data_IF_788285250928
#
_entry.id   IF_788285250928
#
_cell.length_a   1.000
_cell.length_b   1.000
_cell.length_c   1.000
_cell.angle_alpha   90.00
_cell.angle_beta   90.00
_cell.angle_gamma   90.00
#
_symmetry.space_group_name_H-M   'P 1'
#
loop_
_entity.id
_entity.type
_entity.pdbx_description
1 polymer ?
#
# COMPACT_ATOMS: atom_id res chain seq x y z
N UNK A 1 -11.07 -16.97 -17.70
CA UNK A 1 -12.22 -16.39 -17.17
C UNK A 1 -12.14 -14.79 -16.28
N UNK A 2 -13.18 -14.12 -16.11
CA UNK A 2 -13.18 -12.92 -15.55
C UNK A 2 -12.76 -13.39 -13.97
N UNK A 3 -12.27 -12.69 -13.02
CA UNK A 3 -12.80 -12.54 -11.68
C UNK A 3 -14.57 -11.99 -11.44
N UNK A 4 -15.05 -12.40 -10.29
CA UNK A 4 -16.36 -12.11 -9.81
C UNK A 4 -16.41 -10.52 -9.47
N UNK A 5 -17.35 -9.79 -9.84
CA UNK A 5 -17.29 -7.94 -9.27
C UNK A 5 -17.24 -8.52 -7.50
N UNK A 6 -16.75 -6.99 -7.22
CA UNK A 6 -16.63 -7.73 -5.90
C UNK A 6 -18.22 -6.89 -5.25
N UNK A 7 -18.30 -7.03 -4.35
CA UNK A 7 -19.67 -7.23 -3.76
C UNK A 7 -19.81 -5.49 -2.74
N UNK A 8 -18.95 -5.81 -2.25
CA UNK A 8 -18.44 -4.60 -1.16
C UNK A 8 -17.54 -3.48 -1.99
N UNK A 9 -17.54 -2.73 -1.92
CA UNK A 9 -16.82 -1.34 -3.02
C UNK A 9 -17.40 0.38 -2.89
N UNK A 10 -16.74 0.68 -1.96
CA UNK A 10 -16.96 1.88 -1.37
C UNK A 10 -15.42 3.35 -1.67
N UNK A 11 -16.04 4.58 -2.18
CA UNK A 11 -14.92 5.57 -1.35
C UNK A 11 -14.28 5.41 -2.79
N UNK A 12 -13.95 4.80 -3.63
CA UNK A 12 -13.45 4.51 -4.87
C UNK A 12 -14.11 5.39 -6.47
N UNK A 13 -14.89 6.03 -5.90
CA UNK A 13 -15.71 6.49 -7.42
C UNK A 13 -14.81 7.59 -8.28
N UNK A 14 -13.91 8.03 -7.49
CA UNK A 14 -13.48 9.83 -8.09
C UNK A 14 -11.92 8.38 -8.61
N UNK A 15 -11.39 7.59 -8.29
CA UNK A 15 -10.07 6.86 -8.60
C UNK A 15 -11.17 5.68 -10.19
N UNK A 16 -12.00 5.43 -9.80
CA UNK A 16 -12.69 5.05 -10.99
C UNK A 16 -13.15 5.54 -12.24
N UNK A 17 -13.69 6.41 -11.53
CA UNK A 17 -13.81 8.12 -12.67
C UNK A 17 -12.33 8.19 -13.46
N UNK A 18 -11.27 8.30 -12.73
CA UNK A 18 -10.29 9.03 -13.14
C UNK A 18 -9.58 7.59 -14.04
N UNK A 19 -9.39 6.32 -13.87
CA UNK A 19 -9.37 5.11 -14.54
C UNK A 19 -10.07 5.10 -15.84
N UNK A 20 -11.35 5.35 -15.44
CA UNK A 20 -12.35 5.87 -17.52
C UNK A 20 -12.06 6.60 -17.96
N UNK A 21 -11.76 7.97 -17.56
CA UNK A 21 -11.11 8.87 -18.97
C UNK A 21 -9.89 8.53 -18.91
N UNK A 22 -9.27 7.92 -18.48
CA UNK A 22 -7.45 7.43 -19.28
C UNK A 22 -7.88 6.66 -20.25
N UNK A 23 -8.86 5.86 -20.52
CA UNK A 23 -9.02 4.97 -21.67
C UNK A 23 -9.89 5.87 -22.87
N UNK A 24 -10.33 7.03 -22.78
CA UNK A 24 -10.20 7.70 -24.11
C UNK A 24 -9.15 7.84 -24.88
N UNK A 25 -7.76 7.33 -24.56
CA UNK A 25 -6.77 7.62 -25.02
C UNK A 25 -6.73 6.10 -25.80
N UNK A 26 -5.92 6.13 -27.11
CA UNK A 26 -6.38 4.97 -28.65
C UNK A 26 -5.85 3.46 -27.69
N UNK A 27 -4.76 4.01 -26.62
CA UNK A 27 -3.69 2.73 -25.94
C UNK A 27 -3.42 3.06 -24.47
N UNK A 28 -4.13 2.45 -23.50
CA UNK A 28 -4.07 3.51 -21.80
C UNK A 28 -2.77 2.32 -21.64
N UNK A 29 -2.09 2.80 -20.96
CA UNK A 29 -1.26 2.00 -20.17
C UNK A 29 -1.09 2.53 -18.67
N UNK A 30 -1.73 1.94 -17.61
CA UNK A 30 -2.34 2.14 -16.06
C UNK A 30 -1.77 2.08 -15.39
N UNK A 31 -1.02 2.43 -14.08
CA UNK A 31 -0.78 1.83 -13.33
C UNK A 31 -1.62 2.03 -11.82
N UNK A 32 -2.38 1.19 -11.27
CA UNK A 32 -2.55 0.94 -9.92
C UNK A 32 -1.94 0.84 -8.88
N UNK A 33 -1.35 2.01 -8.46
CA UNK A 33 -0.16 1.93 -7.35
C UNK A 33 -0.77 1.92 -5.89
N UNK A 34 -0.34 1.47 -4.88
CA UNK A 34 -0.58 1.39 -3.47
C UNK A 34 -0.05 0.52 -2.07
N UNK A 35 -0.10 0.50 -1.15
CA UNK A 35 0.40 -0.27 -0.26
C UNK A 35 -0.54 -1.74 -0.15
N UNK A 36 -0.15 -2.39 0.18
CA UNK A 36 -0.26 -4.15 0.83
C UNK A 36 -2.04 -3.92 1.47
N UNK A 37 -3.18 -4.28 0.94
CA UNK A 37 -4.71 -4.27 1.42
C UNK A 37 -5.04 -3.06 1.44
N UNK A 38 -4.86 -2.10 0.30
CA UNK A 38 -5.66 -1.13 -0.41
C UNK A 38 -6.48 -1.12 -1.05
N UNK A 39 -6.82 -2.41 -1.71
CA UNK A 39 -8.42 -2.72 -2.55
C UNK A 39 -7.61 -2.58 -3.80
N UNK A 40 -6.25 -2.47 -4.51
CA UNK A 40 -6.10 -2.67 -5.75
C UNK A 40 -6.80 -3.61 -7.22
N UNK A 41 -6.52 -4.60 -6.54
CA UNK A 41 -7.40 -5.71 -7.14
C UNK A 41 -8.59 -5.44 -7.34
N UNK A 42 -9.33 -4.90 -6.08
CA UNK A 42 -10.89 -4.97 -6.03
C UNK A 42 -11.29 -4.09 -7.12
N UNK A 43 -10.19 -2.82 -6.79
CA UNK A 43 -10.51 -1.39 -8.02
C UNK A 43 -10.56 -2.13 -9.06
N UNK A 44 -9.09 -2.57 -9.58
CA UNK A 44 -9.37 -3.55 -11.54
C UNK A 44 -10.07 -3.98 -11.65
N UNK A 45 -10.81 -5.22 -10.39
CA UNK A 45 -12.22 -5.75 -10.94
C UNK A 45 -13.39 -5.04 -11.23
N UNK A 46 -13.18 -3.74 -10.56
CA UNK A 46 -14.86 -3.23 -10.60
C UNK A 46 -14.61 -2.61 -12.54
N UNK A 47 -13.36 -2.08 -12.93
CA UNK A 47 -13.35 -1.39 -13.86
C UNK A 47 -13.37 -2.55 -14.74
N UNK A 48 -12.85 -3.84 -14.45
CA UNK A 48 -13.05 -4.99 -15.16
C UNK A 48 -14.55 -5.14 -15.75
N UNK A 49 -15.78 -4.82 -14.87
CA UNK A 49 -16.87 -4.67 -14.79
C UNK A 49 -18.09 -4.14 -15.36
N UNK A 50 -17.18 -2.49 -15.20
CA UNK A 50 -18.06 -1.29 -15.51
C UNK A 50 -19.10 -1.84 -17.11
N UNK A 51 -19.61 -0.56 -17.11
CA UNK A 51 -20.76 -0.29 -18.40
C UNK A 51 -19.50 -0.33 -19.47
N UNK A 52 -18.66 0.87 -19.18
CA UNK A 52 -17.86 1.59 -20.80
C UNK A 52 -16.87 0.61 -21.11
N UNK A 53 -15.98 -0.32 -19.85
CA UNK A 53 -15.29 -0.97 -20.45
C UNK A 53 -15.92 -2.15 -21.27
N UNK A 54 -17.05 -2.75 -20.71
CA UNK A 54 -17.92 -3.83 -21.53
C UNK A 54 -18.47 -3.37 -22.40
N UNK A 55 -19.14 -2.25 -22.80
CA UNK A 55 -19.24 -1.99 -24.34
C UNK A 55 -18.06 -1.89 -25.14
N UNK A 56 -16.95 -1.32 -24.94
CA UNK A 56 -15.67 -1.23 -25.62
C UNK A 56 -15.04 -2.60 -25.82
N UNK A 57 -14.59 -3.33 -24.77
CA UNK A 57 -13.68 -4.41 -24.81
C UNK A 57 -14.88 -5.55 -24.60
N UNK A 58 -16.09 -5.50 -24.82
CA UNK A 58 -16.95 -6.98 -24.80
C UNK A 58 -16.50 -7.84 -23.51
N UNK A 59 -15.98 -9.49 -24.60
CA UNK A 59 -15.20 -10.82 -24.21
C UNK A 59 -13.64 -10.77 -24.15
N UNK A 60 -13.30 -9.81 -24.87
CA UNK A 60 -12.04 -9.69 -24.84
C UNK A 60 -11.32 -8.78 -23.55
N UNK A 61 -10.99 -8.75 -22.35
CA UNK A 61 -11.35 -8.48 -21.21
C UNK A 61 -10.32 -9.97 -20.32
N UNK A 62 -9.23 -9.38 -19.52
CA UNK A 62 -8.56 -10.72 -19.33
C UNK A 62 -8.09 -10.32 -18.50
N UNK A 63 -7.62 -10.63 -16.90
CA UNK A 63 -7.05 -11.02 -15.74
C UNK A 63 -6.16 -11.36 -15.63
N UNK A 64 -5.20 -11.79 -15.43
CA UNK A 64 -4.03 -12.69 -15.16
C UNK A 64 -3.30 -12.23 -13.65
N UNK A 65 -3.60 -13.34 -12.64
CA UNK A 65 -2.97 -12.90 -11.66
C UNK A 65 -1.22 -13.78 -11.75
N UNK A 66 -0.26 -12.81 -11.93
CA UNK A 66 0.87 -12.89 -11.81
C UNK A 66 1.76 -14.03 -10.98
N UNK A 67 1.06 -14.25 -10.20
CA UNK A 67 1.67 -15.08 -8.78
C UNK A 67 2.72 -16.39 -8.84
N UNK A 68 1.73 -16.51 -10.06
CA UNK A 68 2.89 -18.12 -10.35
C UNK A 68 3.87 -18.43 -11.39
N UNK A 69 3.84 -17.04 -11.73
CA UNK A 69 5.15 -16.83 -12.72
C UNK A 69 6.51 -16.49 -12.12
N UNK A 70 7.65 -16.82 -12.34
CA UNK A 70 8.92 -16.57 -11.92
C UNK A 70 9.12 -15.94 -13.15
N UNK A 71 9.76 -16.39 -14.10
CA UNK A 71 10.59 -15.59 -15.38
C UNK A 71 10.11 -14.77 -16.01
N UNK A 72 10.13 -14.24 -17.15
CA UNK A 72 9.55 -13.38 -18.51
C UNK A 72 8.63 -14.50 -19.26
N UNK A 73 9.18 -16.01 -19.40
CA UNK A 73 8.96 -17.05 -20.42
C UNK A 73 7.82 -17.22 -19.56
N UNK A 74 7.82 -17.74 -18.81
CA UNK A 74 6.50 -17.99 -17.92
C UNK A 74 5.16 -16.92 -17.70
N UNK A 75 5.66 -15.37 -17.61
CA UNK A 75 4.47 -14.21 -17.92
C UNK A 75 3.94 -14.64 -19.15
N UNK A 76 4.67 -14.61 -20.11
CA UNK A 76 4.40 -14.95 -21.63
C UNK A 76 2.85 -16.07 -21.50
N UNK A 77 3.88 -17.31 -21.15
CA UNK A 77 2.22 -18.40 -21.83
C UNK A 77 1.51 -18.70 -20.45
N UNK A 78 1.63 -17.76 -19.56
CA UNK A 78 0.77 -17.44 -18.42
C UNK A 78 -0.44 -16.54 -19.04
N UNK A 79 0.19 -15.69 -19.54
CA UNK A 79 -0.78 -14.44 -20.91
C UNK A 79 -1.57 -14.76 -22.30
N UNK A 80 -0.96 -16.09 -22.27
CA UNK A 80 -1.05 -16.62 -24.05
C UNK A 80 -2.10 -17.97 -23.43
N UNK A 81 -2.14 -18.36 -22.23
CA UNK A 81 -3.06 -19.33 -22.03
C UNK A 81 -4.73 -18.38 -21.52
N UNK A 82 -4.25 -17.64 -21.08
CA UNK A 82 -5.55 -16.58 -20.42
C UNK A 82 -6.18 -16.00 -21.59
N UNK A 83 -5.39 -15.53 -22.63
CA UNK A 83 -5.60 -15.37 -24.22
C UNK A 83 -6.30 -16.36 -24.95
N UNK A 84 -6.07 -17.67 -24.58
CA UNK A 84 -6.56 -18.84 -25.43
C UNK A 84 -5.96 -19.12 -26.60
N UNK A 85 -4.29 -18.84 -26.36
CA UNK A 85 -3.75 -18.75 -27.62
C UNK A 85 -2.34 -20.07 -27.60
N UNK A 86 -2.69 -21.13 -28.49
CA UNK A 86 -1.82 -22.18 -28.94
C UNK A 86 -0.01 -21.82 -28.42
N UNK A 87 0.60 -23.21 -27.90
CA UNK A 87 1.95 -22.63 -28.17
C UNK A 87 2.55 -22.41 -29.13
N UNK A 88 3.22 -21.50 -29.29
CA UNK A 88 4.37 -21.00 -30.63
C UNK A 88 5.67 -20.98 -30.99
N UNK A 89 6.41 -21.05 -31.70
CA UNK A 89 7.98 -20.57 -31.25
C UNK A 89 8.15 -19.24 -30.60
N UNK A 90 7.37 -18.43 -31.13
CA UNK A 90 7.48 -16.89 -30.88
C UNK A 90 6.02 -16.70 -30.26
N UNK A 91 5.40 -17.12 -28.93
CA UNK A 91 4.57 -16.85 -28.09
C UNK A 91 4.38 -15.29 -27.94
N UNK A 92 5.74 -15.19 -27.70
CA UNK A 92 5.33 -13.48 -27.23
C UNK A 92 4.72 -12.53 -28.23
N UNK A 93 5.62 -12.45 -29.46
CA UNK A 93 4.55 -12.24 -30.15
C UNK A 93 3.25 -12.37 -30.73
N UNK A 94 2.97 -13.54 -30.95
CA UNK A 94 1.84 -14.32 -31.07
C UNK A 94 0.53 -13.08 -29.96
N UNK A 95 1.37 -13.09 -28.73
CA UNK A 95 0.63 -12.25 -27.86
C UNK A 95 0.51 -10.48 -27.81
N UNK A 96 1.57 -10.20 -28.75
CA UNK A 96 1.65 -9.20 -28.76
C UNK A 96 0.60 -8.08 -30.02
N UNK A 97 0.38 -9.51 -31.36
CA UNK A 97 -0.32 -9.28 -32.12
C UNK A 97 -2.05 -9.82 -32.08
N UNK A 98 -1.97 -10.49 -31.05
CA UNK A 98 -3.57 -10.38 -30.61
C UNK A 98 -4.33 -9.34 -29.38
N UNK A 99 -3.15 -8.99 -28.77
CA UNK A 99 -3.28 -7.61 -28.03
C UNK A 99 -3.93 -6.26 -28.92
N UNK A 100 -2.79 -6.40 -29.77
CA UNK A 100 -3.75 -5.35 -30.70
C UNK A 100 -4.36 -5.77 -32.40
N UNK A 101 -4.75 -6.62 -31.83
CA UNK A 101 -5.83 -7.35 -33.06
C UNK A 101 -7.18 -6.19 -32.49
N UNK A 102 -8.33 -6.73 -33.45
CA UNK A 102 -9.48 -5.94 -33.67
C UNK A 102 -10.27 -7.16 -33.53
N UNK A 103 -11.33 -6.77 -32.83
CA UNK A 103 -11.56 -6.27 -31.42
C UNK A 103 -10.70 -5.96 -30.01
N UNK A 104 -10.42 -4.49 -29.84
CA UNK A 104 -9.33 -4.53 -28.63
C UNK A 104 -9.72 -5.36 -27.74
N UNK A 105 -8.44 -5.38 -26.98
CA UNK A 105 -8.11 -6.17 -25.78
C UNK A 105 -7.95 -5.39 -24.59
N UNK A 106 -8.53 -5.61 -23.62
CA UNK A 106 -7.99 -4.95 -21.82
C UNK A 106 -7.07 -6.46 -21.57
N UNK A 107 -5.77 -6.32 -21.12
CA UNK A 107 -5.21 -7.08 -20.17
C UNK A 107 -4.88 -6.07 -18.82
N UNK A 108 -5.12 -6.90 -17.78
CA UNK A 108 -4.79 -6.63 -16.54
C UNK A 108 -3.76 -7.57 -15.96
N UNK A 109 -2.89 -7.14 -15.36
CA UNK A 109 -1.97 -8.15 -14.72
C UNK A 109 -1.84 -7.57 -13.37
N UNK A 110 -2.11 -8.98 -12.45
CA UNK A 110 -2.26 -8.39 -11.10
C UNK A 110 -1.06 -9.18 -10.19
N UNK A 111 -0.84 -8.49 -9.11
CA UNK A 111 0.46 -9.22 -8.18
C UNK A 111 1.97 -9.46 -9.23
N UNK A 112 2.33 -8.26 -9.96
CA UNK A 112 3.27 -9.03 -10.85
C UNK A 112 4.69 -8.59 -9.76
N UNK A 113 4.25 -7.78 -8.46
CA UNK A 113 5.49 -7.68 -7.89
C UNK A 113 6.20 -8.54 -8.05
N UNK A 114 6.47 -9.91 -7.51
CA UNK A 114 7.94 -10.75 -7.31
C UNK A 114 8.66 -11.09 -8.79
N UNK A 115 8.15 -10.82 -9.36
CA UNK A 115 8.55 -10.90 -10.96
C UNK A 115 9.82 -9.58 -11.75
N UNK A 116 9.15 -8.39 -11.08
CA UNK A 116 9.93 -7.21 -11.61
C UNK A 116 10.90 -6.86 -10.43
N UNK A 117 10.18 -7.13 -8.94
CA UNK A 117 11.58 -6.51 -8.08
C UNK A 117 12.63 -7.66 -8.30
N UNK A 118 13.29 -8.68 -9.08
CA UNK A 118 14.38 -8.43 -8.76
C UNK A 118 15.23 -8.18 -9.98
N UNK A 119 16.30 -7.48 -9.42
CA UNK A 119 16.88 -6.62 -10.70
C UNK A 119 17.20 -7.38 -11.74
N UNK A 120 17.64 -8.64 -11.76
CA UNK A 120 17.79 -9.36 -12.94
C UNK A 120 16.69 -9.45 -14.16
N UNK A 121 15.54 -9.34 -13.41
CA UNK A 121 14.31 -9.85 -14.45
C UNK A 121 13.99 -8.50 -14.92
N UNK A 122 13.72 -7.34 -13.87
CA UNK A 122 13.61 -5.87 -14.16
C UNK A 122 13.10 -5.51 -15.34
N UNK A 123 14.24 -5.45 -15.90
CA UNK A 123 14.70 -5.05 -17.40
C UNK A 123 14.19 -5.49 -18.70
N UNK A 124 13.92 -6.85 -18.66
CA UNK A 124 13.21 -7.75 -19.10
C UNK A 124 11.73 -7.54 -19.05
N UNK A 125 11.15 -7.68 -18.20
CA UNK A 125 9.57 -7.31 -17.96
C UNK A 125 9.65 -5.56 -18.00
N UNK A 126 10.16 -5.00 -17.93
CA UNK A 126 9.94 -3.83 -18.23
C UNK A 126 9.64 -3.48 -20.01
N UNK A 127 10.56 -3.78 -20.85
CA UNK A 127 10.62 -4.37 -21.64
C UNK A 127 9.40 -4.64 -22.58
N UNK A 128 9.09 -6.00 -22.27
CA UNK A 128 7.65 -6.64 -22.23
C UNK A 128 6.54 -5.69 -21.91
N UNK A 129 6.64 -5.11 -20.68
CA UNK A 129 5.47 -4.19 -20.68
C UNK A 129 5.57 -2.82 -21.58
N UNK A 130 6.58 -2.22 -22.16
CA UNK A 130 6.24 -1.49 -23.14
C UNK A 130 5.80 -1.45 -24.32
N UNK A 131 5.99 -3.19 -24.95
CA UNK A 131 4.92 -3.71 -25.91
C UNK A 131 3.51 -3.86 -25.61
N UNK A 132 3.06 -4.19 -24.09
CA UNK A 132 1.77 -4.75 -23.78
C UNK A 132 0.88 -3.25 -23.67
N UNK A 133 -0.64 -3.40 -23.75
CA UNK A 133 -1.49 -2.70 -23.48
C UNK A 133 -2.18 -2.61 -22.60
N UNK A 134 -1.84 -2.33 -21.50
CA UNK A 134 -2.70 -3.35 -19.79
C UNK A 134 -2.64 -2.09 -18.94
N UNK A 135 -3.53 -2.88 -17.90
CA UNK A 135 -3.57 -1.94 -16.57
C UNK A 135 -2.45 -2.69 -15.88
N UNK A 136 -1.38 -2.55 -15.02
CA UNK A 136 -0.53 -3.16 -13.96
C UNK A 136 -1.23 -2.68 -12.99
N UNK A 137 -1.08 -3.64 -11.71
CA UNK A 137 -1.43 -3.25 -10.16
C UNK A 137 0.29 -3.57 -9.91
N UNK A 138 0.54 -3.00 -9.00
CA UNK A 138 2.02 -2.71 -7.88
C UNK A 138 2.07 -1.55 -7.28
N UNK A 139 2.75 -2.15 -5.95
CA UNK A 139 3.74 -1.54 -5.06
C UNK A 139 2.99 0.14 -5.08
N UNK A 140 4.46 1.04 -5.05
CA UNK A 140 4.41 2.22 -5.11
C UNK A 140 5.35 3.01 -6.19
N UNK A 141 5.41 2.11 -7.12
CA UNK A 141 6.29 2.58 -8.29
C UNK A 141 5.67 2.24 -9.49
N UNK A 142 5.95 3.23 -10.50
CA UNK A 142 6.00 2.65 -12.24
C UNK A 142 7.29 2.13 -12.34
N UNK A 143 7.52 1.08 -13.23
CA UNK A 143 8.07 0.13 -14.12
C UNK A 143 8.47 1.72 -15.14
N UNK A 144 9.53 1.73 -15.51
CA UNK A 144 10.34 3.23 -15.73
C UNK A 144 10.75 3.16 -17.12
N UNK A 145 10.93 1.97 -17.81
CA UNK A 145 10.94 1.85 -19.53
C UNK A 145 9.48 1.52 -20.26
N UNK A 146 8.43 2.37 -19.49
CA UNK A 146 6.76 2.23 -20.03
C UNK A 146 6.39 3.72 -19.97
N UNK A 147 6.03 3.95 -21.49
CA UNK A 147 5.31 4.85 -21.09
C UNK A 147 4.04 5.34 -20.79
N UNK A 148 3.92 5.15 -19.92
CA UNK A 148 2.52 5.49 -19.15
C UNK A 148 1.37 6.42 -19.50
N UNK A 149 0.44 6.26 -19.77
CA UNK A 149 -0.71 7.33 -19.82
C UNK A 149 -0.43 8.19 -19.06
N UNK A 150 -1.09 9.52 -18.91
CA UNK A 150 -1.23 10.90 -18.36
C UNK A 150 -2.27 11.27 -18.40
N UNK A 151 -2.76 11.75 -17.42
CA UNK A 151 -2.10 11.86 -16.03
C UNK A 151 -2.00 10.52 -15.27
N UNK A 152 -0.68 10.53 -14.62
CA UNK A 152 -0.64 9.64 -13.48
C UNK A 152 -2.02 9.29 -12.13
N UNK A 153 -2.94 8.09 -11.66
CA UNK A 153 -3.14 7.75 -11.00
C UNK A 153 -2.25 8.11 -9.82
N UNK A 154 -3.00 8.50 -8.70
CA UNK A 154 -2.46 8.98 -7.60
C UNK A 154 -2.30 7.24 -7.43
N UNK A 155 -1.49 7.24 -5.87
CA UNK A 155 -1.21 5.61 -5.47
C UNK A 155 -2.63 5.74 -4.28
N UNK A 156 -3.06 4.50 -4.15
CA UNK A 156 -4.50 4.13 -2.86
C UNK A 156 -3.97 4.82 -1.84
N UNK A 157 -4.53 5.91 -1.34
CA UNK A 157 -4.83 6.16 -0.22
C UNK A 157 -5.43 5.09 0.70
N UNK A 158 -5.66 5.08 2.25
CA UNK A 158 -7.13 4.54 2.94
C UNK A 158 -8.17 5.27 2.55
N UNK A 159 -9.11 4.33 2.72
CA UNK A 159 -10.36 5.17 2.87
C UNK A 159 -11.11 6.28 3.27
N UNK A 160 -11.79 7.11 3.13
CA UNK A 160 -12.13 7.97 3.64
C UNK A 160 -13.32 7.71 5.26
N UNK A 161 -13.95 8.51 5.97
CA UNK A 161 -14.63 7.49 6.73
C UNK A 161 -15.69 7.20 6.61
N UNK A 162 -16.27 7.72 6.16
CA UNK A 162 -17.86 7.69 5.35
C UNK A 162 -17.47 6.17 5.37
N UNK A 163 -16.89 6.12 3.89
CA UNK A 163 -17.09 4.67 3.10
C UNK A 163 -15.94 3.87 4.11
N UNK A 164 -14.90 3.81 5.34
CA UNK A 164 -14.84 3.10 6.14
C UNK A 164 -15.97 3.11 6.55
N UNK A 165 -16.76 3.60 7.01
CA UNK A 165 -18.10 3.14 8.18
C UNK A 165 -18.96 2.19 7.62
N UNK A 166 -19.32 2.56 5.88
CA UNK A 166 -19.95 1.68 4.70
C UNK A 166 -20.02 0.30 4.78
N UNK A 167 -18.50 0.48 4.35
CA UNK A 167 -17.85 -1.01 3.86
C UNK A 167 -17.55 -2.02 5.46
N UNK A 168 -17.28 -1.50 6.97
CA UNK A 168 -17.90 -2.06 8.27
C UNK A 168 -19.09 -2.72 7.90
N UNK A 169 -20.18 -1.64 7.75
CA UNK A 169 -21.69 -1.90 7.93
C UNK A 169 -22.07 -2.98 6.86
N UNK A 170 -21.37 -3.29 5.80
CA UNK A 170 -21.96 -4.10 4.77
C UNK A 170 -21.18 -5.73 4.97
N UNK A 171 -20.49 -5.87 6.51
CA UNK A 171 -19.95 -6.63 6.73
C UNK A 171 -20.37 -7.53 7.82
N UNK A 172 -20.32 -6.47 8.89
CA UNK A 172 -20.75 -6.87 10.01
C UNK A 172 -22.04 -5.54 10.58
N UNK A 173 -23.34 -6.97 11.23
CA UNK A 173 -24.54 -6.76 11.40
C UNK A 173 -24.63 -5.55 12.08
N UNK A 174 -25.98 -5.06 12.08
CA UNK A 174 -26.62 -3.65 12.92
C UNK A 174 -26.97 -4.20 13.98
N UNK A 175 -25.73 -4.04 14.92
CA UNK A 175 -25.90 -3.95 16.45
C UNK A 175 -25.02 -3.38 17.91
N UNK A 176 -24.22 -2.85 16.80
CA UNK A 176 -23.14 -2.03 17.42
C UNK A 176 -23.24 -0.77 17.34
N UNK A 177 -22.56 0.35 18.74
CA UNK A 177 -22.61 1.39 18.98
C UNK A 177 -21.98 2.16 17.65
N UNK A 178 -22.26 3.41 16.75
CA UNK A 178 -21.34 4.12 16.16
C UNK A 178 -20.32 4.33 16.65
N UNK A 179 -19.61 4.95 18.01
CA UNK A 179 -18.38 5.11 18.76
C UNK A 179 -17.98 3.71 18.99
N UNK A 180 -18.24 2.49 18.81
CA UNK A 180 -17.12 1.36 18.78
C UNK A 180 -16.92 0.91 17.97
N UNK A 181 -17.48 1.71 16.43
CA UNK A 181 -17.00 1.46 15.08
C UNK A 181 -15.94 2.14 14.80
N UNK A 182 -16.05 3.43 15.58
CA UNK A 182 -15.38 4.77 15.04
C UNK A 182 -14.09 4.29 15.72
N UNK A 183 -14.16 3.71 16.98
CA UNK A 183 -12.92 3.30 17.75
C UNK A 183 -11.93 2.00 16.70
N UNK A 184 -13.15 0.96 16.31
CA UNK A 184 -12.41 0.20 15.06
C UNK A 184 -11.79 0.42 14.21
N UNK A 185 -12.22 1.23 13.78
CA UNK A 185 -12.05 1.64 12.38
C UNK A 185 -10.29 2.73 12.20
N UNK A 186 -10.88 3.56 13.52
CA UNK A 186 -9.54 4.03 13.94
C UNK A 186 -8.10 3.36 14.60
N UNK A 187 -8.41 1.98 14.54
CA UNK A 187 -7.38 1.43 14.66
C UNK A 187 -6.70 0.47 13.35
N UNK A 188 -7.41 0.87 12.38
CA UNK A 188 -7.03 0.71 11.12
C UNK A 188 -6.15 1.17 10.48
N UNK A 189 -6.22 2.38 10.63
CA UNK A 189 -5.65 3.54 9.73
C UNK A 189 -7.00 3.52 8.27
N UNK A 190 -7.90 3.61 8.28
CA UNK A 190 -9.04 2.91 7.22
C UNK A 190 -8.54 2.29 6.20
N UNK A 191 -7.54 1.52 6.24
CA UNK A 191 -7.15 0.23 5.29
C UNK A 191 -8.05 -0.64 4.98
N UNK A 192 -8.74 -0.68 3.48
CA UNK A 192 -9.83 -1.51 3.18
C UNK A 192 -9.16 -3.06 3.90
N UNK A 193 -8.37 -3.79 3.95
CA UNK A 193 -8.23 -5.46 4.34
C UNK A 193 -8.49 -5.03 5.89
N UNK A 194 -7.57 -4.00 6.25
CA UNK A 194 -7.31 -4.31 8.25
C UNK A 194 -9.01 -4.20 8.49
N UNK A 195 -9.95 -3.11 7.58
CA UNK A 195 -11.67 -3.05 8.19
C UNK A 195 -12.16 -4.47 8.17
N UNK A 196 -11.93 -5.20 6.71
CA UNK A 196 -12.86 -6.19 6.56
C UNK A 196 -12.17 -7.43 7.44
N UNK A 197 -10.99 -7.39 7.99
CA UNK A 197 -10.40 -8.35 8.94
C UNK A 197 -11.13 -8.25 10.19
N UNK A 198 -11.57 -7.21 10.55
CA UNK A 198 -11.81 -6.60 11.89
C UNK A 198 -13.75 -6.22 12.45
N UNK A 199 -14.26 -5.99 10.68
CA UNK A 199 -15.50 -6.32 10.43
C UNK A 199 -15.84 -7.46 10.38
N UNK A 200 -15.32 -8.52 9.91
CA UNK A 200 -15.89 -9.95 10.32
C UNK A 200 -15.37 -10.19 11.64
N UNK A 201 -14.90 -10.41 12.50
CA UNK A 201 -14.00 -10.53 13.98
C UNK A 201 -15.69 -9.93 14.50
N UNK A 202 -15.85 -9.34 14.36
CA UNK A 202 -16.71 -7.80 15.20
C UNK A 202 -18.46 -8.47 14.55
N UNK A 203 -18.71 -9.28 13.87
CA UNK A 203 -19.64 -9.86 13.96
C UNK A 203 -19.60 -11.01 14.32
N UNK A 204 -18.50 -12.05 14.54
CA UNK A 204 -18.89 -13.28 15.11
C UNK A 204 -18.52 -12.74 16.87
N UNK A 205 -17.87 -11.90 17.21
CA UNK A 205 -17.46 -11.76 18.80
C UNK A 205 -17.98 -10.48 19.31
N UNK A 206 -18.37 -9.55 17.94
CA UNK A 206 -18.63 -8.25 18.35
C UNK A 206 -18.07 -7.11 18.89
N UNK A 207 -18.19 -5.83 18.63
CA UNK A 207 -17.33 -4.96 18.71
C UNK A 207 -16.49 -4.65 19.93
N UNK A 208 -17.31 -4.58 21.08
CA UNK A 208 -16.85 -4.76 22.87
C UNK A 208 -15.82 -5.64 22.74
N UNK A 209 -15.77 -7.01 22.31
CA UNK A 209 -14.91 -7.48 22.40
C UNK A 209 -13.36 -7.67 21.89
N UNK A 210 -13.83 -7.38 20.53
CA UNK A 210 -12.64 -6.74 19.26
C UNK A 210 -11.83 -6.07 19.99
N UNK A 211 -12.28 -4.49 20.80
CA UNK A 211 -11.66 -3.51 21.34
C UNK A 211 -11.14 -4.15 22.52
N UNK A 212 -11.50 -4.59 23.54
CA UNK A 212 -10.42 -5.51 24.68
C UNK A 212 -9.94 -6.34 24.32
N UNK A 213 -9.66 -6.93 22.97
CA UNK A 213 -8.83 -7.89 22.92
C UNK A 213 -7.68 -7.33 22.12
N UNK A 214 -8.03 -6.20 21.28
CA UNK A 214 -7.16 -5.08 20.51
C UNK A 214 -5.91 -4.80 21.87
N UNK A 215 -6.65 -3.85 22.70
CA UNK A 215 -5.75 -3.75 23.78
C UNK A 215 -4.81 -4.93 24.32
N UNK A 216 -4.89 -6.03 24.39
CA UNK A 216 -4.02 -7.30 24.48
C UNK A 216 -2.90 -7.81 23.87
N UNK A 217 -3.08 -7.88 22.25
CA UNK A 217 -2.79 -8.84 21.19
C UNK A 217 -2.92 -8.35 20.00
N UNK A 218 -2.66 -6.72 20.25
CA UNK A 218 -3.14 -5.61 18.81
C UNK A 218 -3.30 -6.10 17.47
N UNK A 219 -1.99 -6.39 16.30
CA UNK A 219 -2.16 -7.07 14.93
C UNK A 219 -2.01 -8.68 15.20
N UNK A 220 -2.06 -9.33 16.39
CA UNK A 220 -1.93 -10.94 16.46
C UNK A 220 -3.68 -11.33 16.45
N UNK A 221 -4.91 -10.40 16.72
CA UNK A 221 -5.87 -10.36 16.91
C UNK A 221 -6.34 -11.00 15.50
N UNK A 222 -5.91 -9.74 14.49
CA UNK A 222 -6.37 -10.51 13.13
C UNK A 222 -5.35 -11.40 12.36
N UNK A 223 -4.50 -11.85 13.48
CA UNK A 223 -3.17 -13.18 12.79
C UNK A 223 -4.58 -14.75 13.28
N UNK A 224 -4.96 -14.51 14.49
CA UNK A 224 -5.35 -16.06 14.81
C UNK A 224 -6.26 -16.12 14.24
N UNK A 225 -7.21 -15.97 13.25
CA UNK A 225 -8.93 -16.51 13.10
C UNK A 225 -8.27 -17.73 12.05
N UNK A 226 -9.17 -18.49 12.16
CA UNK A 226 -8.62 -20.15 11.98
C UNK A 226 -8.66 -20.75 10.50
N UNK A 227 -8.41 -19.65 9.16
CA UNK A 227 -7.80 -19.87 7.99
C UNK A 227 -6.82 -19.05 7.48
N UNK A 228 -6.20 -19.52 7.42
CA UNK A 228 -4.57 -19.16 7.05
C UNK A 228 -3.97 -17.90 7.73
N UNK A 229 -3.02 -18.04 8.18
CA UNK A 229 -2.21 -16.98 8.81
C UNK A 229 -2.40 -15.74 8.14
N UNK A 230 -2.82 -14.67 8.52
CA UNK A 230 -3.57 -13.25 7.96
C UNK A 230 -3.29 -12.89 6.78
N UNK A 231 -3.67 -12.83 5.23
CA UNK A 231 -3.54 -11.91 4.53
C UNK A 231 -2.45 -10.40 4.57
N UNK A 232 -2.78 -10.11 5.79
CA UNK A 232 -1.85 -8.70 5.84
C UNK A 232 -0.86 -9.00 6.68
N UNK A 233 -0.81 -9.76 7.55
CA UNK A 233 0.96 -10.06 8.69
C UNK A 233 1.82 -10.66 6.96
N UNK A 234 0.89 -11.56 6.25
CA UNK A 234 1.64 -12.35 5.21
C UNK A 234 2.32 -11.21 4.44
N UNK A 235 1.54 -10.29 3.64
CA UNK A 235 1.73 -8.91 2.74
C UNK A 235 2.89 -8.15 3.80
N UNK A 236 2.50 -8.35 4.73
CA UNK A 236 3.41 -7.28 5.63
C UNK A 236 4.79 -7.74 5.21
N UNK A 237 4.67 -9.19 6.10
CA UNK A 237 6.06 -10.04 5.86
C UNK A 237 7.05 -10.07 4.50
N UNK A 238 6.02 -10.53 3.35
CA UNK A 238 6.73 -10.34 2.21
C UNK A 238 7.23 -8.97 1.74
N UNK A 239 6.54 -7.93 1.89
CA UNK A 239 7.02 -6.59 1.77
C UNK A 239 8.38 -6.15 2.70
N UNK A 240 8.43 -6.67 3.49
CA UNK A 240 10.02 -6.79 3.97
C UNK A 240 10.90 -7.61 3.43
N UNK A 241 10.34 -8.92 3.34
CA UNK A 241 11.56 -9.67 2.39
C UNK A 241 11.97 -9.55 1.39
N UNK A 242 10.99 -8.71 0.72
CA UNK A 242 11.41 -7.73 -0.84
C UNK A 242 12.96 -7.68 -1.16
N UNK A 243 13.52 -7.72 -2.01
CA UNK A 243 14.62 -7.66 -2.73
C UNK A 243 15.20 -6.48 -2.56
N UNK A 244 14.77 -5.41 -2.47
CA UNK A 244 14.73 -3.94 -2.07
C UNK A 244 15.04 -3.57 -0.99
N UNK A 245 14.31 -4.49 0.11
CA UNK A 245 14.72 -3.64 1.62
C UNK A 245 15.58 -4.81 1.74
N UNK A 246 15.94 -6.13 1.25
CA UNK A 246 17.47 -7.30 1.41
C UNK A 246 18.50 -6.17 1.42
N UNK A 247 18.57 -5.71 0.01
CA UNK A 247 19.44 -4.63 -0.59
C UNK A 247 20.03 -3.44 0.49
N UNK A 248 19.19 -2.90 1.15
CA UNK A 248 19.27 -1.40 2.16
C UNK A 248 18.82 -1.59 3.49
N UNK A 249 19.08 -3.26 4.84
CA UNK A 249 19.16 -2.99 6.05
C UNK A 249 18.52 -1.72 6.82
N UNK A 250 19.02 -0.73 6.15
CA UNK A 250 19.13 0.28 6.89
C UNK A 250 17.58 0.94 6.76
N UNK A 251 17.09 0.77 5.93
CA UNK A 251 15.68 1.13 5.72
C UNK A 251 15.04 0.39 6.53
N UNK A 252 14.99 -1.05 6.76
CA UNK A 252 14.19 -1.85 7.76
C UNK A 252 14.21 -0.92 9.30
N UNK A 253 15.88 -0.57 9.42
CA UNK A 253 15.90 0.05 11.23
C UNK A 253 15.30 1.09 11.12
N UNK A 254 15.17 2.18 10.06
CA UNK A 254 14.42 3.47 9.62
C UNK A 254 12.98 3.27 10.04
N UNK A 255 12.18 1.88 9.22
CA UNK A 255 11.07 1.51 9.36
C UNK A 255 10.70 1.49 10.52
N UNK A 256 11.41 0.19 10.90
CA UNK A 256 11.34 0.00 12.66
C UNK A 256 10.83 1.09 13.75
N UNK A 257 11.93 2.34 13.56
CA UNK A 257 11.95 3.50 14.16
C UNK A 257 10.70 4.19 13.80
N UNK A 258 10.52 4.36 12.61
CA UNK A 258 8.75 5.03 11.82
C UNK A 258 7.59 4.07 13.02
N UNK A 259 7.98 2.97 13.03
CA UNK A 259 6.80 2.28 13.51
C UNK A 259 6.25 2.76 15.20
N UNK A 260 7.67 3.60 15.76
CA UNK A 260 6.73 4.11 17.08
C UNK A 260 6.75 5.48 17.05
N UNK A 261 6.43 6.03 15.83
CA UNK A 261 5.80 7.38 15.66
C UNK A 261 4.89 7.55 14.58
N UNK A 262 3.22 7.77 15.52
CA UNK A 262 2.09 7.80 14.79
C UNK A 262 1.86 9.17 13.95
N UNK A 263 2.91 10.42 14.02
CA UNK A 263 2.50 11.56 12.99
C UNK A 263 3.52 11.45 12.18
N UNK A 264 4.29 10.67 12.24
CA UNK A 264 5.70 9.98 11.29
C UNK A 264 6.61 10.92 11.24
N UNK A 265 7.58 11.11 10.28
CA UNK A 265 8.44 12.43 10.27
C UNK A 265 8.52 13.16 8.92
N UNK A 266 8.80 14.37 8.71
CA UNK A 266 8.80 15.43 7.78
C UNK A 266 10.33 15.10 7.49
N UNK A 267 10.41 15.36 6.03
CA UNK A 267 11.75 15.74 5.54
C UNK A 267 13.06 15.98 6.34
N UNK A 268 12.83 17.58 6.75
CA UNK A 268 13.42 18.15 7.97
C UNK A 268 13.97 17.57 9.25
N UNK A 269 12.92 16.72 9.63
CA UNK A 269 12.96 16.09 10.71
C UNK A 269 13.78 14.47 10.60
N UNK A 270 13.75 14.02 9.28
CA UNK A 270 14.79 13.07 9.08
C UNK A 270 15.99 13.09 9.08
N UNK A 271 16.50 14.61 8.30
CA UNK A 271 17.86 14.79 7.96
C UNK A 271 18.74 15.79 9.35
N UNK A 272 17.93 16.42 10.14
CA UNK A 272 17.96 16.70 11.62
C UNK A 272 18.13 16.21 12.72
N UNK A 273 17.61 14.95 12.80
CA UNK A 273 17.75 13.93 13.63
C UNK A 273 18.85 13.17 13.84
N UNK A 274 20.01 13.32 12.45
CA UNK A 274 21.16 12.95 12.52
C UNK A 274 21.03 11.43 12.25
N UNK A 275 20.10 10.92 12.28
CA UNK A 275 20.16 9.44 12.85
C UNK A 275 21.10 8.64 12.17
N UNK A 276 21.89 7.74 13.12
CA UNK A 276 23.09 6.60 12.60
C UNK A 276 22.29 5.59 11.29
N UNK A 277 22.03 6.49 10.56
CA UNK A 277 21.58 5.90 9.25
C UNK A 277 22.26 6.46 8.27
N UNK A 278 22.83 5.48 7.17
CA UNK A 278 23.49 5.48 6.32
C UNK A 278 22.33 6.11 4.73
N UNK A 279 22.30 7.17 4.06
CA UNK A 279 22.02 7.78 3.49
C UNK A 279 20.45 7.24 3.97
N UNK A 280 19.79 8.21 5.11
CA UNK A 280 18.15 8.38 4.96
C UNK A 280 17.50 8.70 3.86
N UNK A 281 17.39 9.20 3.40
CA UNK A 281 17.12 9.30 1.80
C UNK A 281 16.66 8.54 1.19
N UNK A 282 17.78 8.20 0.66
CA UNK A 282 17.46 6.71 0.02
C UNK A 282 17.10 5.50 1.08
N UNK A 283 16.72 5.41 2.35
CA UNK A 283 15.89 4.58 3.43
C UNK A 283 14.52 4.46 2.59
N UNK A 284 14.12 6.59 2.65
CA UNK A 284 13.17 6.90 2.80
C UNK A 284 12.33 6.41 1.03
N UNK A 285 13.39 5.95 0.30
CA UNK A 285 13.14 6.29 -1.01
C UNK A 285 12.48 4.72 -1.25
N UNK A 286 13.32 3.89 -1.01
CA UNK A 286 13.22 2.00 -0.81
C UNK A 286 11.70 1.95 0.27
N UNK A 287 11.62 2.67 1.63
CA UNK A 287 10.21 2.37 1.96
C UNK A 287 8.81 2.86 1.32
N UNK A 288 9.04 3.81 0.54
CA UNK A 288 7.62 4.53 -0.01
C UNK A 288 8.10 3.47 -1.68
N UNK A 289 9.22 2.67 -1.85
CA UNK A 289 8.94 1.93 -3.39
C UNK A 289 8.69 0.58 -2.51
N UNK A 290 8.58 0.11 -1.76
CA UNK A 290 7.78 -1.38 -0.99
C UNK A 290 6.47 -0.75 -0.44
N UNK A 291 5.88 0.64 -0.95
CA UNK A 291 4.69 0.96 -0.07
C UNK A 291 4.34 0.21 1.65
N UNK A 292 5.70 0.04 2.15
CA UNK A 292 5.43 -0.18 3.72
C UNK A 292 5.37 1.42 4.20
N UNK A 293 5.97 2.38 3.52
CA UNK A 293 5.29 3.97 4.38
C UNK A 293 5.17 4.51 2.98
N UNK A 294 4.24 5.56 3.44
CA UNK A 294 3.42 6.70 2.60
C UNK A 294 4.04 8.33 2.74
N UNK A 295 3.85 9.33 1.68
CA UNK A 295 3.78 10.36 2.68
C UNK A 295 2.54 11.27 2.81
N UNK A 296 1.72 11.61 3.55
CA UNK A 296 0.41 12.43 4.07
C UNK A 296 1.04 13.70 3.47
N UNK A 297 -0.64 13.95 3.36
CA UNK A 297 -0.42 16.04 2.43
C UNK A 297 0.24 16.60 3.01
N UNK A 298 1.10 16.62 4.06
CA UNK A 298 1.60 17.32 4.96
C UNK A 298 3.12 16.80 4.51
N UNK A 299 3.47 16.16 3.47
CA UNK A 299 4.44 15.55 3.13
C UNK A 299 5.85 15.21 4.62
N UNK A 300 4.88 14.48 5.42
CA UNK A 300 5.38 13.58 6.26
C UNK A 300 5.51 11.99 5.94
N UNK A 301 6.85 11.58 6.44
CA UNK A 301 6.60 10.33 5.77
C UNK A 301 6.38 8.96 7.05
N UNK A 302 4.96 8.75 6.81
CA UNK A 302 4.56 7.82 7.61
C UNK A 302 4.41 6.09 7.73
N UNK A 303 3.93 5.98 8.65
CA UNK A 303 3.71 4.06 8.50
C UNK A 303 2.31 3.77 9.23
N UNK A 304 1.22 3.02 7.95
CA UNK A 304 0.26 2.49 8.58
C UNK A 304 0.07 2.08 10.06
N UNK A 305 -0.78 1.79 10.35
CA UNK A 305 -0.98 1.29 12.06
C UNK A 305 -0.96 -0.20 11.92
N UNK A 306 -1.59 -0.88 11.17
CA UNK A 306 -1.18 -2.30 11.16
C UNK A 306 0.29 -2.67 11.03
N UNK A 307 1.09 -2.04 10.28
CA UNK A 307 2.27 -2.04 9.63
C UNK A 307 3.09 -1.74 11.01
N UNK A 308 2.91 -0.83 11.59
CA UNK A 308 3.25 -0.44 12.93
C UNK A 308 3.48 -1.32 14.17
N UNK A 309 2.04 -1.87 14.24
CA UNK A 309 1.54 -2.69 15.38
C UNK A 309 2.39 -4.74 14.82
N UNK A 310 2.89 -4.47 14.07
CA UNK A 310 3.54 -5.73 13.37
C UNK A 310 5.06 -6.03 13.77
N UNK A 311 5.35 -4.64 13.46
CA UNK A 311 6.94 -4.14 13.43
C UNK A 311 7.33 -4.01 14.74
N UNK A 312 6.61 -3.22 15.88
CA UNK A 312 6.74 -3.70 17.13
C UNK A 312 6.93 -4.59 17.99
N UNK A 313 5.90 -5.72 17.50
CA UNK A 313 5.88 -7.12 17.71
C UNK A 313 6.69 -7.92 17.05
N UNK A 314 7.41 -7.86 16.47
CA UNK A 314 8.44 -8.49 15.56
C UNK A 314 10.23 -8.23 15.17
N UNK A 315 10.45 -6.71 15.13
CA UNK A 315 11.22 -6.22 15.09
C UNK A 315 11.25 -4.95 15.20
N UNK A 316 11.40 -4.93 16.73
CA UNK A 316 11.50 -3.34 17.50
C UNK A 316 12.83 -2.61 17.10
N UNK A 317 12.69 -1.25 16.72
CA UNK A 317 13.46 -0.60 16.65
C UNK A 317 14.86 -0.75 17.60
N UNK A 318 16.25 -0.30 17.60
CA UNK A 318 17.24 -0.48 18.40
C UNK A 318 17.88 0.68 18.88
N UNK A 319 17.60 -0.08 20.39
CA UNK A 319 17.99 1.09 21.79
C UNK A 319 18.79 2.86 20.86
N UNK A 320 19.92 2.01 20.10
CA UNK A 320 20.92 3.04 19.65
C UNK A 320 20.03 4.12 18.57
N UNK A 321 19.24 3.41 18.02
CA UNK A 321 18.09 4.57 17.23
C UNK A 321 17.60 5.76 17.73
N UNK A 322 16.60 4.60 18.49
CA UNK A 322 15.65 5.47 19.90
C UNK A 322 16.28 6.18 20.62
N UNK A 323 17.47 6.32 21.05
CA UNK A 323 18.37 7.34 21.81
C UNK A 323 18.51 8.78 20.74
N UNK A 324 19.18 7.99 20.00
CA UNK A 324 19.64 9.25 18.90
C UNK A 324 18.36 10.24 18.42
N UNK A 325 17.23 9.59 18.59
CA UNK A 325 15.83 9.94 17.92
C UNK A 325 15.50 11.46 19.61
N UNK A 326 15.60 10.40 20.58
CA UNK A 326 14.96 10.89 21.59
C UNK A 326 16.24 12.46 22.05
N UNK A 327 17.47 11.77 21.67
CA UNK A 327 17.97 13.21 22.06
C UNK A 327 17.53 14.61 21.08
N UNK A 328 17.02 13.94 20.12
CA UNK A 328 16.61 15.18 18.57
C UNK A 328 15.64 15.61 19.10
N UNK A 329 14.57 14.94 19.77
CA UNK A 329 13.53 15.43 20.22
C UNK A 329 13.75 16.03 21.19
N UNK A 330 14.63 15.91 22.39
CA UNK A 330 15.04 16.68 23.40
C UNK A 330 15.35 18.04 23.23
N UNK A 331 16.52 17.99 22.24
CA UNK A 331 16.73 19.61 21.87
C UNK A 331 15.76 19.97 21.03
N UNK A 332 15.01 19.51 20.34
CA UNK A 332 14.06 20.39 19.59
C UNK A 332 12.93 20.87 20.77
N UNK A 333 12.88 20.23 21.94
CA UNK A 333 11.70 20.84 23.12
C UNK A 333 12.50 22.19 23.83
N UNK A 334 14.18 21.58 23.66
CA UNK A 334 14.96 23.14 24.37
C UNK A 334 15.06 24.01 23.53
N UNK A 335 14.92 24.18 22.10
CA UNK A 335 15.12 25.08 21.38
C UNK A 335 13.80 25.90 21.53
N UNK A 336 12.75 25.12 21.55
CA UNK A 336 11.22 26.10 21.88
C UNK A 336 11.25 26.82 23.22
N UNK A 337 11.48 26.14 24.34
CA UNK A 337 11.97 26.79 25.73
C UNK A 337 12.74 27.92 26.29
N UNK A 338 13.74 27.89 25.16
CA UNK A 338 14.92 29.16 25.23
C UNK A 338 14.11 30.42 24.21
N UNK A 339 13.47 30.22 23.30
CA UNK A 339 12.91 31.19 22.37
C UNK A 339 11.83 31.04 21.94
N UNK A 340 10.93 30.96 23.46
CA UNK A 340 9.20 31.32 23.34
C UNK A 340 9.34 32.35 23.20
N UNK A 341 8.01 32.83 22.83
CA UNK A 341 7.61 34.60 22.17
C UNK A 341 8.14 35.45 21.35
N UNK A 342 9.44 34.58 20.69
CA UNK A 342 9.88 35.11 19.55
C UNK A 342 9.14 34.71 18.10
N UNK A 343 9.78 36.00 17.00
CA UNK A 343 9.48 35.20 15.41
C UNK A 343 9.76 33.84 15.36
N UNK A 344 11.03 33.40 15.69
CA UNK A 344 11.36 31.68 15.47
C UNK A 344 10.59 30.87 16.09
N UNK A 345 9.64 31.48 16.82
CA UNK A 345 8.85 30.50 17.95
C UNK A 345 7.66 30.14 17.06
N UNK A 346 7.37 30.64 16.42
CA UNK A 346 6.01 30.32 15.73
C UNK A 346 6.30 28.90 14.60
N UNK A 347 7.38 29.28 13.52
CA UNK A 347 7.78 27.69 12.83
C UNK A 347 8.15 26.67 13.97
N UNK A 348 8.67 27.10 15.13
CA UNK A 348 9.33 25.76 16.52
C UNK A 348 7.54 25.69 16.73
N UNK A 349 7.04 26.33 17.21
CA UNK A 349 5.41 25.98 17.88
C UNK A 349 5.27 24.51 16.43
N UNK A 350 4.69 25.07 15.43
CA UNK A 350 4.39 24.43 14.62
C UNK A 350 4.80 23.36 14.20
N UNK A 351 6.42 22.89 14.09
CA UNK A 351 7.17 21.83 14.46
C UNK A 351 6.72 21.13 15.30
N UNK A 352 6.63 21.42 16.67
CA UNK A 352 6.67 21.08 17.75
C UNK A 352 5.04 19.87 17.69
N UNK A 353 4.01 21.05 17.05
CA UNK A 353 2.49 20.59 17.23
C UNK A 353 2.52 19.50 16.35
N UNK A 354 3.29 19.16 15.01
CA UNK A 354 3.19 17.91 14.54
C UNK A 354 4.11 17.14 14.64
N UNK A 355 4.86 16.67 15.92
CA UNK A 355 5.22 16.05 16.44
C UNK A 355 5.30 15.42 18.14
N UNK A 356 3.74 16.20 18.26
CA UNK A 356 3.20 16.25 19.55
C UNK A 356 2.75 14.50 19.87
N UNK A 357 2.15 13.60 19.41
CA UNK A 357 1.74 12.49 19.51
C UNK A 357 3.43 11.72 19.25
N UNK A 358 4.38 11.89 18.31
CA UNK A 358 5.08 11.31 18.41
C UNK A 358 6.22 11.26 20.02
N UNK A 359 6.43 12.45 20.60
CA UNK A 359 6.89 13.09 21.51
C UNK A 359 6.08 11.94 23.25
N UNK A 360 4.68 11.91 23.03
CA UNK A 360 3.99 11.44 24.02
C UNK A 360 4.02 9.85 23.66
N UNK A 361 4.01 9.23 22.20
CA UNK A 361 4.24 7.68 22.42
C UNK A 361 5.64 7.58 22.77
N UNK A 362 7.03 7.96 22.45
CA UNK A 362 8.27 7.86 22.56
C UNK A 362 8.94 7.74 23.91
N UNK A 363 7.84 8.50 24.47
CA UNK A 363 8.12 8.78 26.27
C UNK A 363 7.46 7.85 26.84
N UNK A 364 6.25 7.06 26.45
CA UNK A 364 5.84 5.55 26.78
C UNK A 364 6.64 4.76 26.80
N UNK A 365 7.34 4.77 25.54
CA UNK A 365 8.61 3.52 25.34
C UNK A 365 9.66 3.68 26.02
N UNK A 366 10.04 4.60 26.66
CA UNK A 366 11.38 5.01 27.08
C UNK A 366 11.03 4.70 28.72
N UNK A 367 9.62 4.72 29.15
CA UNK A 367 9.46 4.79 30.88
C UNK A 367 9.25 2.60 30.90
#
# INVERSE_FOLDING_TARGET
>A
MLPSEPKIFHGRESELSDILHLFDTRIPRIAILGAGGMGKTSLARVVLHHSDITARYAQNRFFVACTSATTKLELVNLIGEHLGLEPSKDLTQTVLQHLLSNPPSLLILDELEALWEPTSSRGGIEELLSLLTSITMRGAEHPAKVKWTRPFLRALQPLDQQAARLTFADIADSGHSQEEVDQILSLTDNMPLAISLLAHLADTEGCSAVLSCWDKENTSLISEGSDKRSNLDLSISLSLSSPRMQLFPQSQELLSLLSMLPDGLADVDLIQSKLPLENILKCKTVLKATALAYSDENKRLKVLMPIREYLQQHQPPTDHLVQSLLKYLAEMLKYYAEYTGTKSSSSTILRIKSNLTNIQNVLQWGL
#
